data_IF_301745163756
#
_entry.id   IF_301745163756
#
_cell.length_a   1.000
_cell.length_b   1.000
_cell.length_c   1.000
_cell.angle_alpha   90.00
_cell.angle_beta   90.00
_cell.angle_gamma   90.00
#
_symmetry.space_group_name_H-M   'P 1'
#
loop_
_entity.id
_entity.type
_entity.pdbx_description
1 polymer ?
#
# COMPACT_ATOMS: atom_id res chain seq x y z
N UNK A 1 -5.70 1.29 3.08
CA UNK A 1 -5.08 0.48 4.60
C UNK A 1 -5.78 -1.28 4.50
N UNK A 2 -4.73 -1.85 5.30
CA UNK A 2 -5.38 -2.97 5.28
C UNK A 2 -4.90 -3.66 6.37
N UNK A 3 -5.84 -4.95 7.57
CA UNK A 3 -5.25 -5.43 8.01
C UNK A 3 -4.33 -6.47 7.67
N UNK A 4 -3.40 -6.26 8.87
CA UNK A 4 -1.72 -6.89 9.01
C UNK A 4 -2.35 -8.32 8.24
N UNK A 5 -2.72 -9.06 8.50
CA UNK A 5 -3.19 -10.56 8.11
C UNK A 5 -4.16 -10.56 6.80
N UNK A 6 -3.89 -9.75 6.10
CA UNK A 6 -4.63 -9.43 4.60
C UNK A 6 -4.33 -10.00 3.82
N UNK A 7 -4.55 -10.86 3.22
CA UNK A 7 -4.16 -12.23 2.07
C UNK A 7 -4.29 -10.90 0.73
N UNK A 8 -4.21 -9.94 0.82
CA UNK A 8 -4.44 -8.50 -0.17
C UNK A 8 -2.83 -8.51 -0.49
N UNK A 9 -2.06 -8.39 0.66
CA UNK A 9 -0.80 -8.44 0.71
C UNK A 9 -0.25 -9.12 -0.04
N UNK A 10 -0.71 -10.69 -0.07
CA UNK A 10 0.11 -11.17 -0.88
C UNK A 10 -0.47 -11.52 -2.45
N UNK A 11 -1.92 -11.64 -2.59
CA UNK A 11 -2.76 -12.07 -4.13
C UNK A 11 -2.84 -10.85 -5.08
N UNK A 12 -2.92 -9.38 -3.80
CA UNK A 12 -3.26 -8.74 -5.26
C UNK A 12 -2.50 -7.16 -5.56
N UNK A 13 -1.31 -7.24 -5.77
CA UNK A 13 -0.17 -6.67 -6.11
C UNK A 13 -0.62 -5.49 -6.76
N UNK A 14 -1.24 -5.58 -8.03
CA UNK A 14 -1.84 -4.83 -8.98
C UNK A 14 -2.95 -3.79 -8.14
N UNK A 15 -3.53 -4.45 -6.96
CA UNK A 15 -4.20 -3.54 -6.49
C UNK A 15 -3.79 -2.53 -5.20
N UNK A 16 -2.52 -3.13 -4.54
CA UNK A 16 -1.91 -2.33 -4.18
C UNK A 16 -1.24 -1.06 -4.58
N UNK A 17 -0.94 -1.21 -5.84
CA UNK A 17 -0.79 -0.01 -6.66
C UNK A 17 -1.43 0.35 -7.60
N UNK A 18 -2.09 0.99 -7.78
CA UNK A 18 -2.93 1.65 -8.60
C UNK A 18 -2.66 3.31 -9.99
N UNK A 19 -2.24 3.16 -10.90
CA UNK A 19 -2.42 4.72 -11.74
C UNK A 19 -3.19 5.15 -11.64
N UNK A 20 -3.72 6.16 -11.39
CA UNK A 20 -4.66 7.08 -11.84
C UNK A 20 -4.24 8.07 -13.24
N UNK A 21 -4.70 7.38 -14.35
CA UNK A 21 -4.94 8.46 -15.70
C UNK A 21 -5.95 8.44 -16.48
N UNK A 22 -6.14 9.54 -16.46
CA UNK A 22 -7.36 9.82 -17.74
C UNK A 22 -7.00 9.48 -19.41
N UNK A 23 -8.31 9.03 -19.67
CA UNK A 23 -8.04 8.56 -21.03
C UNK A 23 -8.47 10.46 -21.73
N UNK A 24 -7.78 10.25 -22.90
CA UNK A 24 -8.15 11.60 -23.96
C UNK A 24 -9.43 11.63 -24.40
N UNK A 25 -10.40 12.49 -24.37
CA UNK A 25 -11.42 12.33 -25.14
C UNK A 25 -12.70 12.50 -24.41
N UNK A 26 -12.49 11.63 -22.94
CA UNK A 26 -13.43 11.26 -21.89
C UNK A 26 -13.23 12.43 -20.83
N UNK A 27 -13.39 13.92 -20.71
CA UNK A 27 -13.67 14.84 -19.87
C UNK A 27 -15.04 14.18 -19.17
N UNK A 28 -14.30 14.98 -17.57
CA UNK A 28 -15.14 14.89 -16.58
C UNK A 28 -15.75 13.06 -16.52
N UNK A 29 -14.52 12.41 -16.67
CA UNK A 29 -14.48 10.68 -16.26
C UNK A 29 -13.49 9.95 -15.90
N UNK A 30 -12.89 9.73 -15.31
CA UNK A 30 -12.33 8.44 -14.83
C UNK A 30 -12.25 7.20 -14.88
N UNK A 31 -11.97 6.51 -15.82
CA UNK A 31 -12.95 5.08 -16.29
C UNK A 31 -13.66 5.28 -16.60
N UNK A 32 -14.80 4.70 -15.78
CA UNK A 32 -16.05 4.16 -15.88
C UNK A 32 -17.11 4.87 -15.09
N UNK A 33 -16.30 6.14 -13.96
CA UNK A 33 -16.28 6.61 -13.44
C UNK A 33 -16.47 8.32 -13.79
N UNK A 34 -17.85 8.96 -13.25
CA UNK A 34 -18.08 9.88 -13.39
C UNK A 34 -17.61 10.84 -12.80
N UNK A 35 -16.97 12.06 -12.33
CA UNK A 35 -16.16 12.97 -11.64
C UNK A 35 -17.61 14.03 -11.55
N UNK A 36 -17.57 13.66 -9.95
CA UNK A 36 -19.09 14.12 -9.71
C UNK A 36 -18.73 15.41 -8.89
N UNK A 37 -17.27 15.51 -8.48
CA UNK A 37 -17.00 16.96 -7.27
C UNK A 37 -15.40 17.02 -7.10
N UNK A 38 -15.22 18.01 -6.62
CA UNK A 38 -14.22 18.07 -6.54
C UNK A 38 -12.97 16.71 -5.78
N UNK A 39 -13.56 15.71 -5.18
CA UNK A 39 -13.09 15.21 -4.19
C UNK A 39 -13.97 13.65 -4.15
N UNK A 40 -15.06 13.37 -5.40
CA UNK A 40 -15.76 12.20 -5.63
C UNK A 40 -15.81 11.96 -7.33
N UNK A 41 -15.52 10.38 -7.03
CA UNK A 41 -15.97 9.82 -8.58
C UNK A 41 -17.12 8.92 -8.76
N UNK A 42 -18.05 8.83 -8.98
CA UNK A 42 -19.28 7.78 -9.43
C UNK A 42 -19.20 6.66 -10.55
N UNK A 43 -19.26 5.76 -10.27
CA UNK A 43 -19.99 5.03 -11.84
C UNK A 43 -21.60 5.34 -11.58
N UNK A 44 -22.01 5.30 -12.82
CA UNK A 44 -23.18 6.24 -13.66
C UNK A 44 -24.25 4.78 -14.41
N UNK A 45 -23.55 3.19 -14.10
CA UNK A 45 -23.94 2.27 -15.09
C UNK A 45 -24.37 1.35 -14.48
N UNK A 46 -25.98 0.94 -14.08
CA UNK A 46 -26.05 -0.23 -13.50
C UNK A 46 -25.51 -1.37 -14.09
N UNK A 47 -24.48 -1.75 -13.51
CA UNK A 47 -24.40 -3.39 -14.21
C UNK A 47 -24.95 -4.47 -13.69
N UNK A 48 -25.33 -5.38 -14.05
CA UNK A 48 -26.03 -6.68 -13.20
C UNK A 48 -25.27 -7.86 -12.48
N UNK A 49 -25.48 -8.02 -11.57
CA UNK A 49 -24.75 -9.04 -10.86
C UNK A 49 -22.95 -8.58 -10.38
N UNK A 50 -22.21 -9.27 -10.37
CA UNK A 50 -20.69 -8.91 -9.80
C UNK A 50 -20.44 -7.85 -10.43
N UNK A 51 -20.31 -7.22 -11.43
CA UNK A 51 -19.29 -6.42 -12.37
C UNK A 51 -19.84 -5.18 -11.74
N UNK A 52 -21.49 -5.07 -11.34
CA UNK A 52 -22.23 -3.66 -10.81
C UNK A 52 -21.93 -3.77 -9.66
N UNK A 53 -22.40 -4.55 -8.73
CA UNK A 53 -21.69 -4.59 -7.38
C UNK A 53 -20.28 -4.09 -7.11
N UNK A 54 -19.28 -4.59 -7.53
CA UNK A 54 -18.03 -3.62 -7.41
C UNK A 54 -17.65 -2.69 -7.97
N UNK A 55 -18.74 -1.61 -8.65
CA UNK A 55 -18.96 0.02 -9.12
C UNK A 55 -18.80 0.76 -7.20
N UNK A 56 -17.78 0.84 -6.90
CA UNK A 56 -17.72 1.64 -6.12
C UNK A 56 -17.53 2.66 -6.30
N UNK A 57 -18.05 3.56 -5.58
CA UNK A 57 -17.54 5.46 -5.38
C UNK A 57 -16.33 5.51 -5.21
N UNK A 58 -15.69 6.30 -5.81
CA UNK A 58 -14.38 6.93 -4.97
C UNK A 58 -14.36 8.08 -4.59
N UNK A 59 -13.92 8.31 -2.97
CA UNK A 59 -13.73 9.61 -2.11
C UNK A 59 -12.22 10.10 -2.20
N UNK A 60 -12.16 10.93 -2.38
CA UNK A 60 -10.54 12.01 -1.86
C UNK A 60 -11.14 12.81 -0.74
N UNK A 61 -9.84 12.57 0.34
CA UNK A 61 -9.68 13.27 1.68
C UNK A 61 -8.09 13.72 1.73
N UNK A 62 -7.89 14.52 2.46
CA UNK A 62 -6.65 15.27 2.80
C UNK A 62 -6.61 14.91 4.24
N UNK A 63 -5.88 14.58 5.17
CA UNK A 63 -5.71 14.32 6.29
C UNK A 63 -4.01 14.30 6.54
N UNK A 64 -3.68 15.02 7.69
CA UNK A 64 -2.55 15.48 7.75
C UNK A 64 -1.47 15.91 6.65
N UNK A 65 -2.10 16.73 6.24
CA UNK A 65 -1.35 16.92 5.01
C UNK A 65 -0.83 16.25 3.94
N UNK A 66 -1.79 15.01 4.03
CA UNK A 66 -1.87 13.50 2.57
C UNK A 66 -2.87 13.64 2.07
N UNK A 67 -2.58 13.69 0.77
CA UNK A 67 -4.24 13.27 0.11
C UNK A 67 -4.25 11.53 0.23
N UNK A 68 -5.49 10.69 0.28
CA UNK A 68 -6.12 9.70 0.58
C UNK A 68 -7.30 9.91 -0.72
N UNK A 69 -7.28 8.29 -0.95
CA UNK A 69 -8.60 7.83 -1.88
C UNK A 69 -8.52 6.95 -1.22
N UNK A 70 -10.34 6.63 -1.15
CA UNK A 70 -10.88 5.13 -0.61
C UNK A 70 -11.37 4.77 -2.39
N UNK A 71 -11.51 3.38 -2.49
CA UNK A 71 -11.70 2.39 -3.53
C UNK A 71 -12.15 1.24 -3.20
N UNK A 72 -13.16 0.72 -3.28
CA UNK A 72 -13.25 -0.50 -3.48
C UNK A 72 -13.06 -1.32 -1.72
N UNK A 73 -13.11 -0.42 -0.50
CA UNK A 73 -12.77 -1.21 0.41
C UNK A 73 -11.39 -0.88 1.54
N UNK A 74 -10.51 -0.35 0.15
CA UNK A 74 -9.44 0.41 0.62
C UNK A 74 -9.03 1.55 -0.03
N UNK A 75 -7.80 2.04 1.27
CA UNK A 75 -7.81 3.41 1.23
C UNK A 75 -6.03 3.39 0.59
N UNK A 76 -5.74 4.35 -0.05
CA UNK A 76 -5.05 4.80 -0.82
C UNK A 76 -4.21 5.80 -0.59
N UNK A 77 -2.66 5.80 -0.23
CA UNK A 77 -1.91 7.14 -0.48
C UNK A 77 -1.37 7.40 -1.68
N UNK A 78 -1.16 8.83 -2.42
CA UNK A 78 -0.47 9.29 -3.21
C UNK A 78 1.60 8.61 -3.45
N UNK A 79 1.57 8.26 -4.75
CA UNK A 79 3.02 7.18 -4.52
C UNK A 79 4.29 8.52 -4.01
N UNK A 80 4.14 9.31 -4.33
CA UNK A 80 4.88 10.53 -4.12
C UNK A 80 5.26 10.74 -2.43
N UNK A 81 3.81 10.28 -1.85
CA UNK A 81 4.15 10.23 -0.26
C UNK A 81 5.19 9.12 0.32
N UNK A 82 5.23 8.12 -0.74
CA UNK A 82 6.14 6.90 -0.06
C UNK A 82 7.72 7.55 0.13
N UNK A 83 7.97 7.25 1.12
CA UNK A 83 9.79 7.74 1.49
C UNK A 83 10.75 6.59 0.85
N UNK A 84 11.56 6.79 0.36
CA UNK A 84 12.81 5.54 1.20
C UNK A 84 12.86 4.93 2.17
N UNK A 85 13.15 3.73 2.30
CA UNK A 85 13.37 3.13 3.37
C UNK A 85 14.70 3.28 4.33
N UNK A 86 14.60 3.73 5.36
CA UNK A 86 16.14 4.24 5.93
C UNK A 86 17.58 3.05 5.75
N UNK A 87 18.43 3.45 5.00
CA UNK A 87 19.21 2.34 4.93
C UNK A 87 20.24 2.45 6.15
N UNK A 88 19.97 2.88 7.46
CA UNK A 88 20.73 3.17 8.57
C UNK A 88 20.85 1.28 8.65
N UNK A 89 22.08 1.00 9.69
CA UNK A 89 22.20 -0.75 9.98
C UNK A 89 20.89 -0.78 11.21
N UNK A 90 19.82 0.46 12.12
CA UNK A 90 19.10 -0.05 12.79
C UNK A 90 18.24 1.11 12.99
N UNK A 91 16.67 0.63 12.49
CA UNK A 91 16.25 1.91 12.64
C UNK A 91 14.84 1.10 13.35
N UNK A 92 13.77 2.45 13.64
CA UNK A 92 12.65 2.21 14.12
C UNK A 92 11.58 2.37 13.04
N UNK A 93 10.45 2.04 13.04
CA UNK A 93 9.33 2.38 12.13
C UNK A 93 8.35 2.02 13.22
N UNK A 94 7.39 3.03 13.19
CA UNK A 94 6.01 3.14 14.58
C UNK A 94 5.08 3.44 13.65
N UNK A 95 4.22 2.64 13.62
CA UNK A 95 2.87 3.00 13.45
C UNK A 95 1.77 4.51 13.88
N UNK A 96 1.06 4.94 12.91
CA UNK A 96 0.16 5.78 13.75
C UNK A 96 -0.63 5.68 14.69
N UNK A 97 -1.65 6.26 15.29
CA UNK A 97 -2.94 6.04 16.21
C UNK A 97 -3.89 5.59 15.13
N UNK A 98 -4.10 6.21 13.66
CA UNK A 98 -5.29 5.81 13.09
C UNK A 98 -4.54 4.67 12.20
N UNK A 99 -3.70 4.03 12.53
CA UNK A 99 -3.66 2.22 12.21
C UNK A 99 -2.70 2.08 10.99
N UNK A 100 -2.80 3.38 9.83
CA UNK A 100 -2.05 3.14 8.58
C UNK A 100 -1.21 2.34 8.82
N UNK A 101 -1.04 1.41 7.54
CA UNK A 101 0.02 0.99 7.20
C UNK A 101 1.30 1.92 6.49
N UNK A 102 2.65 1.57 7.02
CA UNK A 102 3.47 2.23 6.61
C UNK A 102 4.32 1.88 5.07
N UNK A 103 4.38 2.54 3.88
CA UNK A 103 4.92 2.05 2.91
C UNK A 103 6.12 2.90 2.71
N UNK A 104 7.09 2.35 1.87
CA UNK A 104 8.77 2.52 1.97
C UNK A 104 9.12 1.73 0.66
N UNK A 105 9.51 2.76 -0.38
CA UNK A 105 10.23 2.49 -1.74
C UNK A 105 11.99 1.76 -0.98
N UNK A 106 12.54 0.92 -1.59
CA UNK A 106 13.56 0.06 -1.35
C UNK A 106 14.68 1.12 -2.09
N UNK A 107 15.63 1.96 -1.19
CA UNK A 107 16.64 2.86 -2.13
C UNK A 107 17.57 1.69 -2.51
N UNK A 108 18.59 2.03 -3.49
CA UNK A 108 19.52 1.49 -4.22
C UNK A 108 20.52 0.99 -2.81
N UNK A 109 20.75 2.05 -1.51
CA UNK A 109 21.95 1.66 -0.71
C UNK A 109 21.38 0.55 0.05
N UNK A 110 19.92 0.17 0.25
CA UNK A 110 19.37 -1.42 1.27
C UNK A 110 19.14 -2.10 -0.09
N UNK A 111 19.53 -2.16 -1.24
CA UNK A 111 19.32 -3.28 -2.13
C UNK A 111 20.44 -4.34 -2.06
N UNK A 112 19.86 -5.57 -1.92
CA UNK A 112 20.42 -7.23 -1.74
C UNK A 112 21.14 -6.94 -0.87
N UNK A 113 20.69 -5.95 0.77
CA UNK A 113 20.94 -6.60 1.89
C UNK A 113 19.71 -7.36 2.89
N UNK A 114 20.28 -7.90 3.64
CA UNK A 114 19.63 -8.39 4.50
C UNK A 114 18.80 -7.65 5.53
N UNK A 115 17.23 -7.85 5.07
CA UNK A 115 16.51 -7.22 6.53
C UNK A 115 15.86 -7.82 6.96
N UNK A 116 15.91 -7.98 8.48
CA UNK A 116 15.43 -8.22 9.47
C UNK A 116 14.32 -7.51 10.25
N UNK A 117 13.24 -8.09 10.27
CA UNK A 117 12.37 -7.38 11.05
C UNK A 117 11.96 -7.90 12.12
N UNK A 118 12.08 -7.01 13.72
CA UNK A 118 11.34 -7.66 14.60
C UNK A 118 10.16 -7.00 14.82
N UNK A 119 8.92 -8.15 14.99
CA UNK A 119 7.27 -7.89 14.65
C UNK A 119 6.66 -7.48 16.00
N UNK A 120 6.25 -6.34 16.43
CA UNK A 120 5.07 -6.86 17.34
C UNK A 120 4.04 -7.78 17.41
N UNK A 121 3.30 -8.43 18.16
CA UNK A 121 2.66 -9.51 18.20
C UNK A 121 1.15 -9.78 17.21
N UNK A 122 0.77 -8.01 17.12
CA UNK A 122 -0.04 -8.22 16.06
C UNK A 122 0.34 -6.92 14.77
N UNK A 123 1.23 -7.81 14.55
CA UNK A 123 2.08 -6.81 13.25
C UNK A 123 2.44 -7.86 11.76
N UNK A 124 3.01 -7.39 10.90
CA UNK A 124 3.50 -7.96 9.60
C UNK A 124 4.38 -7.06 8.69
N UNK A 125 4.95 -7.64 8.09
CA UNK A 125 5.48 -7.25 6.80
C UNK A 125 5.26 -7.84 5.54
N UNK A 126 5.74 -7.35 4.60
CA UNK A 126 5.48 -7.57 3.31
C UNK A 126 6.43 -6.97 2.27
N UNK A 127 7.21 -7.77 1.33
CA UNK A 127 8.02 -7.20 0.44
C UNK A 127 7.67 -7.22 -1.02
N UNK A 128 7.83 -6.43 -1.74
CA UNK A 128 7.73 -6.97 -3.40
C UNK A 128 8.84 -6.33 -4.09
N UNK A 129 9.09 -7.08 -5.39
CA UNK A 129 10.25 -6.84 -6.36
C UNK A 129 9.27 -5.37 -6.87
N UNK A 130 10.41 -5.27 -7.77
CA UNK A 130 10.40 -3.74 -8.84
C UNK A 130 9.11 -4.34 -9.77
N UNK A 131 8.62 -5.67 -10.22
CA UNK A 131 6.98 -5.51 -10.99
C UNK A 131 6.19 -6.19 -9.71
N UNK A 132 6.19 -5.55 -8.71
CA UNK A 132 5.08 -5.75 -7.47
C UNK A 132 5.30 -7.00 -6.98
N UNK A 133 5.82 -8.02 -7.48
CA UNK A 133 5.63 -9.34 -6.71
C UNK A 133 6.00 -9.43 -5.17
N UNK A 134 5.07 -10.19 -4.36
CA UNK A 134 5.33 -10.63 -3.33
C UNK A 134 6.19 -11.43 -2.87
N UNK A 135 7.59 -10.99 -2.68
CA UNK A 135 9.04 -12.10 -2.11
C UNK A 135 8.60 -12.28 -1.25
N UNK A 136 8.12 -11.59 -0.13
CA UNK A 136 7.94 -12.16 1.40
C UNK A 136 7.09 -11.57 1.79
N UNK A 137 6.17 -12.13 2.39
CA UNK A 137 4.89 -11.87 3.49
C UNK A 137 5.01 -12.62 4.78
N UNK A 138 5.07 -11.94 5.95
CA UNK A 138 5.55 -12.75 7.04
C UNK A 138 4.74 -13.82 7.45
N UNK A 139 3.52 -13.42 7.42
CA UNK A 139 2.01 -14.11 7.88
C UNK A 139 2.01 -15.50 7.32
N UNK A 140 2.69 -15.32 5.79
CA UNK A 140 2.86 -16.55 5.33
C UNK A 140 3.94 -17.48 4.96
N UNK A 141 5.02 -16.79 5.06
CA UNK A 141 6.22 -17.17 5.13
C UNK A 141 6.64 -17.61 6.43
N UNK A 142 6.04 -17.08 7.62
CA UNK A 142 6.77 -17.53 8.73
C UNK A 142 8.20 -16.51 9.04
N UNK A 143 8.92 -15.59 7.54
CA UNK A 143 10.35 -15.81 8.26
C UNK A 143 10.13 -14.27 8.26
N UNK A 144 11.01 -13.49 9.07
CA UNK A 144 11.08 -12.16 9.52
C UNK A 144 12.55 -11.64 8.95
N UNK A 145 13.12 -12.51 8.13
CA UNK A 145 14.10 -11.92 7.25
C UNK A 145 13.87 -11.83 5.80
N UNK A 146 14.43 -11.10 4.51
CA UNK A 146 14.57 -11.10 3.48
C UNK A 146 15.45 -10.19 2.84
N UNK A 147 16.02 -11.04 1.50
CA UNK A 147 17.03 -9.50 1.12
C UNK A 147 16.40 -8.77 0.20
N UNK A 148 16.85 -8.08 0.20
CA UNK A 148 15.41 -6.48 -0.49
C UNK A 148 16.08 -6.76 -2.01
N UNK A 149 15.20 -6.38 -2.84
CA UNK A 149 15.12 -6.40 -4.17
C UNK A 149 15.69 -4.88 -4.53
N UNK A 150 15.87 -4.76 -5.50
CA UNK A 150 16.19 -3.52 -6.58
C UNK A 150 15.09 -2.98 -6.80
N UNK A 151 14.59 -1.76 -6.74
CA UNK A 151 13.64 -1.07 -7.07
C UNK A 151 12.12 -1.36 -6.36
N UNK A 152 12.24 -2.49 -5.20
CA UNK A 152 11.04 -3.02 -4.62
C UNK A 152 10.71 -1.75 -3.94
N UNK A 153 9.60 -2.40 -3.14
CA UNK A 153 8.78 -1.55 -1.79
C UNK A 153 8.57 -2.72 -0.52
N UNK A 154 8.46 -1.92 0.18
CA UNK A 154 8.59 -2.73 1.39
C UNK A 154 6.80 -1.92 2.36
N UNK A 155 5.83 -3.13 3.21
CA UNK A 155 5.06 -2.61 3.86
C UNK A 155 5.21 -3.12 5.42
N UNK A 156 4.83 -1.81 6.39
CA UNK A 156 4.49 -2.24 7.39
C UNK A 156 2.92 -2.52 7.82
N UNK A 157 2.77 -3.51 8.31
CA UNK A 157 0.88 -3.32 9.15
C UNK A 157 1.00 -3.93 10.16
N UNK A 158 -0.22 -3.15 10.90
CA UNK A 158 0.05 -4.01 12.53
C UNK A 158 -1.28 -2.75 13.30
N UNK A 159 -1.48 -3.25 14.05
CA UNK A 159 -2.34 -2.71 15.40
C UNK A 159 -1.31 -1.05 15.19
N UNK A 160 -2.33 -0.15 16.13
CA UNK A 160 -2.19 1.25 16.05
C UNK A 160 -0.99 1.65 17.41
N UNK A 161 -0.17 2.29 16.78
CA UNK A 161 0.79 2.77 17.47
C UNK A 161 2.29 1.30 17.90
N UNK A 162 1.99 0.67 16.88
CA UNK A 162 2.81 -0.66 17.12
C UNK A 162 4.10 -0.15 16.37
N UNK A 163 5.16 -0.65 17.24
CA UNK A 163 6.55 -0.02 16.90
C UNK A 163 7.32 -1.60 16.19
N UNK A 164 8.33 -1.57 15.06
CA UNK A 164 8.47 -2.46 14.35
C UNK A 164 10.05 -1.87 14.45
N UNK A 165 11.59 -2.85 15.05
CA UNK A 165 13.00 -2.61 14.69
C UNK A 165 13.09 -3.30 13.09
N UNK A 166 14.03 -2.36 12.69
CA UNK A 166 14.59 -3.29 11.51
C UNK A 166 15.93 -3.14 10.95
N UNK A 167 16.61 -4.54 11.17
CA UNK A 167 17.72 -4.23 10.88
C UNK A 167 18.29 -4.25 9.69
N UNK A 168 19.33 -4.00 8.86
CA UNK A 168 19.45 -4.22 7.63
C UNK A 168 21.56 -4.63 8.09
N UNK A 169 21.65 -5.95 7.17
CA UNK A 169 22.97 -6.25 7.31
C UNK A 169 23.38 -6.63 5.73
#
# INVERSE_FOLDING_TARGET
>A
NEKFSSIQYLVQPKLITTQITRKEGLAGYWEGRKITGPNTATHQLQIPVMNGRDTTETHFYTEGGNEYMEMAGLLYVSGTNVKPLDASQSTKVTLQANGHAKWFTIPQAAAGKMMTVTLPSKGAFAVYDENGVCVNFTIVSGNNKVKLPKNGTVVIAGAPNSEFAITLN
#
